data_IF_045943312679
#
_entry.id   IF_045943312679
#
_cell.length_a   1.000
_cell.length_b   1.000
_cell.length_c   1.000
_cell.angle_alpha   90.00
_cell.angle_beta   90.00
_cell.angle_gamma   90.00
#
_symmetry.space_group_name_H-M   'P 1'
#
loop_
_entity.id
_entity.type
_entity.pdbx_description
1 polymer ?
#
# COMPACT_ATOMS: atom_id res chain seq x y z
N UNK A 1 16.74 62.45 -14.04
CA UNK A 1 17.13 61.24 -14.46
C UNK A 1 16.73 60.04 -13.29
N UNK A 2 15.72 59.22 -13.22
CA UNK A 2 15.90 58.20 -12.03
C UNK A 2 16.34 56.88 -12.26
N UNK A 3 17.02 56.22 -11.53
CA UNK A 3 17.51 54.84 -11.59
C UNK A 3 16.72 53.62 -12.40
N UNK A 4 17.69 52.76 -13.51
CA UNK A 4 16.47 51.74 -13.79
C UNK A 4 15.77 50.86 -12.94
N UNK A 5 14.60 50.50 -12.67
CA UNK A 5 14.02 49.39 -12.66
C UNK A 5 14.44 48.53 -13.13
N UNK A 6 15.36 47.44 -11.89
CA UNK A 6 15.17 45.76 -12.54
C UNK A 6 13.82 45.04 -12.30
N UNK A 7 12.97 45.00 -13.22
CA UNK A 7 11.27 44.39 -13.59
C UNK A 7 12.19 43.03 -13.32
N UNK A 8 12.24 42.36 -12.37
CA UNK A 8 12.81 40.88 -12.57
C UNK A 8 11.08 40.16 -13.14
N UNK A 9 10.89 39.62 -14.39
CA UNK A 9 9.84 39.32 -14.42
C UNK A 9 9.54 37.80 -13.84
N UNK A 10 8.43 37.33 -13.51
CA UNK A 10 8.05 36.26 -12.88
C UNK A 10 7.79 34.98 -13.76
N UNK A 11 9.27 34.49 -13.13
CA UNK A 11 8.96 32.66 -14.21
C UNK A 11 7.59 31.84 -14.48
N UNK A 12 6.75 32.75 -15.73
CA UNK A 12 5.91 31.33 -15.17
C UNK A 12 6.53 30.29 -15.95
N UNK A 13 6.65 29.32 -15.14
CA UNK A 13 6.52 28.10 -15.55
C UNK A 13 5.66 27.36 -14.13
N UNK A 14 4.42 27.28 -13.91
CA UNK A 14 3.92 25.72 -13.37
C UNK A 14 2.79 25.57 -14.58
N UNK A 15 3.46 24.71 -15.18
CA UNK A 15 3.23 23.37 -15.93
C UNK A 15 4.08 21.97 -16.00
N UNK A 16 3.98 21.28 -14.68
CA UNK A 16 4.36 20.20 -14.61
C UNK A 16 3.34 19.52 -14.24
N UNK A 17 2.00 19.54 -15.27
CA UNK A 17 0.85 18.61 -15.09
C UNK A 17 1.33 17.45 -16.00
N UNK A 18 2.20 16.98 -15.87
CA UNK A 18 1.82 15.51 -16.56
C UNK A 18 0.69 15.00 -16.49
N UNK A 19 -0.23 14.43 -16.86
CA UNK A 19 -1.30 14.18 -16.27
C UNK A 19 -1.17 12.87 -17.11
N UNK A 20 -0.87 11.86 -16.27
CA UNK A 20 -0.72 10.48 -16.71
C UNK A 20 -1.90 9.90 -16.55
N UNK A 21 -3.32 9.89 -17.48
CA UNK A 21 -4.33 9.46 -17.46
C UNK A 21 -4.64 8.62 -16.31
N UNK A 22 -5.19 9.46 -15.25
CA UNK A 22 -6.25 8.95 -13.74
C UNK A 22 -7.53 9.38 -14.22
N UNK A 23 -7.98 9.69 -15.77
CA UNK A 23 -9.38 9.87 -15.80
C UNK A 23 -10.02 8.10 -15.78
N UNK A 24 -11.13 8.61 -15.09
CA UNK A 24 -12.00 7.79 -14.76
C UNK A 24 -11.91 6.45 -13.52
N UNK A 25 -11.43 6.87 -12.18
CA UNK A 25 -11.38 6.33 -11.72
C UNK A 25 -12.38 6.67 -10.70
N UNK A 26 -13.37 6.05 -10.22
CA UNK A 26 -14.99 6.18 -9.41
C UNK A 26 -13.84 6.28 -7.72
N UNK A 27 -14.63 7.25 -7.05
CA UNK A 27 -14.04 7.80 -5.52
C UNK A 27 -14.20 6.33 -4.87
N UNK A 28 -13.16 6.29 -4.38
CA UNK A 28 -13.11 4.94 -3.68
C UNK A 28 -13.94 5.24 -2.34
N UNK A 29 -15.00 4.77 -1.87
CA UNK A 29 -15.88 5.22 -0.45
C UNK A 29 -15.74 4.25 0.09
N UNK A 30 -15.55 3.05 0.11
CA UNK A 30 -15.20 2.10 1.15
C UNK A 30 -13.86 1.35 1.13
N UNK A 31 -13.61 0.77 2.07
CA UNK A 31 -12.42 -0.24 2.61
C UNK A 31 -12.82 -1.76 2.73
N UNK A 32 -12.62 -2.57 2.25
CA UNK A 32 -12.49 -3.83 2.88
C UNK A 32 -11.24 -4.78 3.43
N UNK A 33 -11.04 -4.96 4.57
CA UNK A 33 -9.85 -5.49 5.11
C UNK A 33 -10.54 -7.08 5.39
N UNK A 34 -9.36 -7.71 4.42
CA UNK A 34 -10.12 -9.47 4.43
C UNK A 34 -8.18 -9.81 4.98
N UNK A 35 -8.79 -10.62 6.23
CA UNK A 35 -7.66 -11.21 6.69
C UNK A 35 -7.05 -12.88 5.98
N UNK A 36 -6.06 -12.51 5.62
CA UNK A 36 -5.02 -13.68 5.37
C UNK A 36 -4.29 -14.50 6.42
N UNK A 37 -4.29 -15.67 6.28
CA UNK A 37 -4.07 -17.48 6.81
C UNK A 37 -2.71 -18.18 5.93
N UNK A 38 -1.61 -17.59 6.02
CA UNK A 38 -0.40 -18.25 5.15
C UNK A 38 0.49 -19.04 6.19
N UNK A 39 0.51 -19.97 5.37
CA UNK A 39 1.45 -21.73 5.96
C UNK A 39 2.68 -21.00 6.39
N UNK A 40 3.50 -21.18 7.23
CA UNK A 40 4.76 -20.58 7.53
C UNK A 40 5.73 -20.75 6.29
N UNK A 41 6.05 -21.55 4.92
CA UNK A 41 6.81 -20.93 4.22
C UNK A 41 6.06 -20.14 3.06
N UNK A 42 4.77 -19.62 3.35
CA UNK A 42 3.57 -18.73 2.70
C UNK A 42 4.17 -17.12 3.24
N UNK A 43 4.43 -17.39 4.47
CA UNK A 43 4.82 -16.24 5.52
C UNK A 43 6.27 -15.82 5.13
N UNK A 44 7.23 -16.81 5.09
CA UNK A 44 8.55 -16.55 4.61
C UNK A 44 8.61 -15.60 3.39
N UNK A 45 7.74 -16.41 2.49
CA UNK A 45 7.90 -15.44 1.15
C UNK A 45 6.94 -13.95 0.92
N UNK A 46 6.21 -13.57 2.01
CA UNK A 46 5.51 -12.91 1.68
C UNK A 46 5.93 -11.54 2.73
N UNK A 47 7.05 -12.08 4.11
CA UNK A 47 8.07 -11.48 4.38
C UNK A 47 9.43 -10.49 3.45
N UNK A 48 9.76 -12.02 2.52
CA UNK A 48 10.70 -11.48 1.52
C UNK A 48 9.71 -9.86 0.84
N UNK A 49 8.77 -10.48 0.02
CA UNK A 49 7.90 -9.66 -0.63
C UNK A 49 8.46 -7.88 0.42
N UNK A 50 7.79 -8.22 1.60
CA UNK A 50 7.86 -7.16 2.34
C UNK A 50 9.52 -5.91 2.47
N UNK A 51 10.27 -7.02 2.69
CA UNK A 51 11.59 -6.81 2.79
C UNK A 51 12.50 -6.09 1.76
N UNK A 52 11.75 -6.67 0.67
CA UNK A 52 12.68 -6.22 -0.70
C UNK A 52 11.67 -5.32 -0.96
N UNK A 53 10.62 -4.75 -0.69
CA UNK A 53 9.84 -3.62 -1.28
C UNK A 53 10.25 -2.37 -0.41
N UNK A 54 10.83 -2.57 0.64
CA UNK A 54 11.36 -1.53 2.12
C UNK A 54 12.44 -1.20 1.40
N UNK A 55 14.02 -2.25 0.95
CA UNK A 55 15.10 -1.79 0.34
C UNK A 55 15.41 -0.88 -0.50
N UNK A 56 14.25 -1.25 -1.56
CA UNK A 56 14.04 -0.73 -2.88
C UNK A 56 13.61 0.45 -2.06
N UNK A 57 12.90 1.13 -1.70
CA UNK A 57 12.03 2.14 -1.38
C UNK A 57 13.40 3.17 -0.97
N UNK A 58 13.56 2.23 0.30
CA UNK A 58 14.94 3.04 0.94
C UNK A 58 15.70 3.57 0.10
N UNK A 59 16.41 2.54 -0.66
CA UNK A 59 17.56 2.74 -1.73
C UNK A 59 16.79 3.87 -2.50
N UNK A 60 15.87 4.31 -3.17
CA UNK A 60 15.46 5.03 -3.88
C UNK A 60 15.58 6.84 -2.84
N UNK A 61 15.27 6.77 -1.74
CA UNK A 61 15.15 7.83 -0.96
C UNK A 61 16.33 7.92 -0.75
N UNK A 62 17.61 7.68 -0.41
CA UNK A 62 18.55 7.74 -0.15
C UNK A 62 19.44 7.95 -1.13
N UNK A 63 19.55 7.51 -2.42
CA UNK A 63 20.37 7.99 -3.48
C UNK A 63 19.54 9.53 -4.41
N UNK A 64 18.19 9.51 -4.21
CA UNK A 64 17.71 10.43 -4.83
C UNK A 64 18.02 11.79 -3.67
N UNK A 65 18.24 12.05 -2.51
CA UNK A 65 18.82 13.00 -1.89
C UNK A 65 19.00 14.59 -2.09
N UNK A 66 19.90 14.27 -2.86
CA UNK A 66 20.78 15.53 -3.14
C UNK A 66 19.71 16.31 -4.40
N UNK A 67 19.70 15.38 -5.82
CA UNK A 67 18.63 15.68 -6.74
C UNK A 67 17.28 16.45 -6.12
N UNK A 68 16.77 15.99 -5.05
CA UNK A 68 15.53 16.24 -4.53
C UNK A 68 15.90 17.71 -3.65
N UNK A 69 16.59 17.94 -3.01
CA UNK A 69 16.99 19.01 -2.54
C UNK A 69 17.56 20.00 -3.60
N UNK A 70 18.04 19.73 -4.42
CA UNK A 70 18.33 20.68 -5.49
C UNK A 70 17.06 21.88 -6.08
N UNK A 71 16.14 21.60 -5.88
CA UNK A 71 14.91 22.45 -5.61
C UNK A 71 15.02 23.10 -4.51
N UNK A 72 15.87 23.55 -3.40
CA UNK A 72 16.24 24.35 -2.84
C UNK A 72 17.59 25.46 -2.90
N UNK A 73 18.58 25.43 -4.07
CA UNK A 73 19.23 25.60 -4.45
C UNK A 73 19.13 26.01 -5.45
N UNK A 74 18.03 25.65 -6.70
CA UNK A 74 18.11 26.26 -8.20
C UNK A 74 18.35 25.25 -8.96
N UNK A 75 19.16 24.30 -8.68
CA UNK A 75 19.52 23.42 -9.10
C UNK A 75 18.62 22.45 -9.51
N UNK A 76 16.99 22.53 -9.93
CA UNK A 76 15.74 21.55 -9.87
C UNK A 76 16.15 21.01 -10.86
N UNK A 77 15.51 19.95 -10.44
CA UNK A 77 15.20 18.82 -11.87
C UNK A 77 13.67 18.17 -11.67
N UNK A 78 13.42 18.03 -13.18
CA UNK A 78 11.87 17.98 -13.01
C UNK A 78 11.60 16.42 -12.83
N UNK A 79 10.09 16.67 -12.57
CA UNK A 79 9.78 15.06 -11.74
C UNK A 79 10.31 14.02 -12.41
N UNK A 80 9.88 14.04 -14.22
CA UNK A 80 10.12 13.17 -14.90
C UNK A 80 11.56 12.43 -14.96
N UNK A 81 12.59 13.85 -15.08
CA UNK A 81 13.76 13.54 -15.04
C UNK A 81 14.50 12.35 -13.85
N UNK A 82 13.93 12.92 -12.42
CA UNK A 82 14.37 12.35 -11.27
C UNK A 82 13.54 10.77 -11.34
N UNK A 83 12.68 11.09 -11.84
CA UNK A 83 11.78 9.37 -11.94
C UNK A 83 12.39 8.41 -12.59
N UNK A 84 12.95 8.96 -14.09
CA UNK A 84 13.86 8.39 -14.72
C UNK A 84 15.25 7.92 -14.67
N UNK A 85 16.05 9.26 -13.67
CA UNK A 85 17.11 8.72 -13.31
C UNK A 85 17.61 7.72 -12.28
N UNK A 86 15.91 7.34 -11.51
CA UNK A 86 16.02 6.66 -10.22
C UNK A 86 15.58 4.98 -10.47
N UNK A 87 14.68 4.91 -11.68
CA UNK A 87 13.88 3.84 -11.98
C UNK A 87 14.72 2.64 -12.06
N UNK A 88 15.62 2.65 -12.42
CA UNK A 88 16.84 1.27 -12.30
C UNK A 88 17.14 0.32 -11.26
N UNK A 89 16.69 1.34 -10.28
CA UNK A 89 16.98 1.00 -8.37
C UNK A 89 15.93 -0.05 -8.40
N UNK A 90 14.78 -0.18 -9.26
CA UNK A 90 13.73 -1.32 -9.18
C UNK A 90 13.46 -2.04 -10.13
N UNK A 91 14.64 -2.22 -11.01
CA UNK A 91 14.68 -3.10 -12.43
C UNK A 91 15.57 -3.65 -11.98
N UNK A 92 15.45 -5.20 -12.40
CA UNK A 92 16.04 -6.67 -12.02
C UNK A 92 17.33 -6.13 -12.87
N UNK A 93 17.59 -5.68 -14.12
CA UNK A 93 18.96 -5.94 -14.77
C UNK A 93 19.73 -5.03 -14.22
N UNK A 94 19.50 -3.72 -13.42
CA UNK A 94 20.23 -2.71 -13.40
C UNK A 94 20.13 -2.28 -11.72
N UNK A 95 19.41 -3.24 -10.94
CA UNK A 95 19.66 -3.15 -9.59
C UNK A 95 20.78 -3.19 -9.16
N UNK A 96 21.62 -4.58 -9.67
CA UNK A 96 22.71 -4.86 -8.76
C UNK A 96 24.28 -3.98 -8.79
N UNK A 97 24.08 -2.94 -9.70
CA UNK A 97 24.71 -1.67 -9.58
C UNK A 97 24.58 -0.53 -8.11
N UNK A 98 23.46 -0.95 -7.79
CA UNK A 98 22.86 -0.10 -6.43
C UNK A 98 23.04 -0.94 -5.33
N UNK A 99 23.05 -2.21 -5.09
CA UNK A 99 23.27 -3.33 -4.08
C UNK A 99 24.56 -3.74 -3.95
N UNK A 100 25.24 -3.47 -4.57
CA UNK A 100 26.93 -3.98 -4.97
C UNK A 100 27.02 -4.86 -3.48
N UNK A 101 27.28 -4.26 -2.63
CA UNK A 101 28.07 -4.43 -1.16
C UNK A 101 26.96 -5.70 -0.26
N UNK A 102 25.85 -6.10 -0.58
CA UNK A 102 25.41 -6.71 0.15
C UNK A 102 24.85 -7.95 -1.15
N UNK A 103 25.28 -9.30 -1.86
CA UNK A 103 25.18 -10.06 -2.43
C UNK A 103 23.74 -10.99 -2.21
N UNK A 104 23.94 -11.69 -0.77
CA UNK A 104 23.13 -12.34 -0.41
C UNK A 104 21.51 -11.27 -0.11
N UNK A 105 21.41 -10.07 0.19
CA UNK A 105 19.98 -9.41 0.13
C UNK A 105 20.05 -9.17 -1.26
N UNK A 106 20.80 -9.08 -1.90
CA UNK A 106 20.20 -8.58 -3.83
C UNK A 106 20.03 -10.33 -4.23
N UNK A 107 20.31 -11.32 -3.84
CA UNK A 107 19.44 -12.41 -4.59
C UNK A 107 18.02 -12.22 -4.15
N UNK A 108 18.04 -12.40 -2.85
CA UNK A 108 16.88 -12.03 -2.12
C UNK A 108 15.60 -11.09 -2.87
N UNK A 109 16.17 -10.15 -3.50
CA UNK A 109 15.27 -8.90 -4.01
C UNK A 109 15.27 -9.09 -5.37
N UNK A 110 16.43 -10.30 -6.26
CA UNK A 110 15.93 -10.91 -7.23
C UNK A 110 15.09 -12.07 -7.44
N UNK A 111 14.46 -12.94 -6.80
CA UNK A 111 13.41 -13.75 -6.55
C UNK A 111 11.70 -12.97 -6.49
N UNK A 112 12.24 -12.28 -6.21
CA UNK A 112 10.52 -11.50 -5.89
C UNK A 112 9.88 -10.51 -7.14
N UNK A 113 8.52 -10.73 -7.62
CA UNK A 113 8.44 -10.72 -8.11
C UNK A 113 8.41 -8.71 -8.94
N UNK A 114 8.53 -8.63 -10.10
CA UNK A 114 8.76 -7.23 -10.65
C UNK A 114 7.72 -6.11 -10.32
N UNK A 115 6.35 -6.25 -10.05
CA UNK A 115 5.59 -6.03 -9.78
C UNK A 115 5.68 -5.21 -7.59
N UNK A 116 6.25 -6.10 -7.12
CA UNK A 116 6.91 -5.26 -5.50
C UNK A 116 7.60 -4.54 -5.67
N UNK A 117 8.82 -4.81 -7.02
CA UNK A 117 9.69 -3.50 -7.15
C UNK A 117 9.04 -2.43 -7.52
N UNK A 118 7.97 -2.71 -8.56
CA UNK A 118 7.31 -1.46 -9.15
C UNK A 118 6.44 -0.77 -8.12
N UNK A 119 5.71 -1.52 -7.21
CA UNK A 119 5.08 -0.82 -6.06
C UNK A 119 6.14 -0.09 -4.89
N UNK A 120 7.21 0.12 -5.03
CA UNK A 120 8.36 0.27 -3.99
C UNK A 120 8.67 2.03 -4.85
N UNK A 121 8.68 1.91 -6.30
CA UNK A 121 8.71 2.74 -7.04
C UNK A 121 7.87 3.66 -7.45
N UNK A 122 6.66 2.89 -7.33
CA UNK A 122 5.41 4.00 -7.52
C UNK A 122 5.03 4.51 -6.33
N UNK A 123 5.52 4.12 -5.13
CA UNK A 123 5.38 5.10 -4.03
C UNK A 123 6.42 5.93 -4.12
N UNK A 124 7.88 5.69 -3.88
CA UNK A 124 8.83 6.74 -4.14
C UNK A 124 8.29 7.69 -5.33
N UNK A 125 7.53 7.95 -6.30
CA UNK A 125 6.97 8.81 -7.29
C UNK A 125 6.13 9.46 -6.46
N UNK A 126 4.99 9.26 -6.06
CA UNK A 126 4.35 9.49 -5.26
C UNK A 126 4.55 10.50 -3.78
N UNK A 127 5.46 9.74 -2.90
CA UNK A 127 6.16 10.45 -1.99
C UNK A 127 7.12 11.73 -2.60
N UNK A 128 7.87 11.82 -3.84
CA UNK A 128 7.78 13.17 -3.92
C UNK A 128 7.02 14.26 -4.55
N UNK A 129 6.21 13.41 -5.71
CA UNK A 129 5.25 14.42 -5.88
C UNK A 129 4.83 15.27 -4.89
N UNK A 130 4.02 14.40 -3.88
CA UNK A 130 3.77 14.83 -2.60
C UNK A 130 4.32 15.87 -1.79
N UNK A 131 5.75 16.03 -1.41
CA UNK A 131 6.94 16.75 -0.87
C UNK A 131 6.84 17.54 -1.54
N UNK A 132 7.12 17.75 -3.06
CA UNK A 132 7.00 18.61 -4.04
C UNK A 132 6.11 20.16 -3.89
N UNK A 133 4.42 18.96 -4.11
CA UNK A 133 3.78 20.24 -4.14
C UNK A 133 3.03 20.49 -2.53
N UNK A 134 3.93 20.24 -1.50
CA UNK A 134 3.67 20.83 -0.06
C UNK A 134 4.68 21.61 0.22
N UNK A 135 5.80 21.37 -0.41
CA UNK A 135 6.80 22.53 -0.47
C UNK A 135 6.65 23.83 -0.89
N UNK A 136 6.02 23.52 -2.28
CA UNK A 136 5.56 24.57 -3.12
C UNK A 136 3.61 25.63 -2.43
N UNK A 137 3.11 24.80 -1.60
CA UNK A 137 2.26 25.05 -1.31
C UNK A 137 2.22 26.20 -0.12
N UNK A 138 3.47 25.79 0.57
CA UNK A 138 4.05 26.17 1.61
C UNK A 138 4.60 27.49 1.21
N UNK A 139 5.00 27.42 0.21
CA UNK A 139 6.46 28.71 -0.28
C UNK A 139 5.47 29.89 -0.87
N UNK A 140 4.39 29.39 -1.34
CA UNK A 140 3.25 30.44 -2.09
C UNK A 140 2.82 31.28 -1.10
N UNK A 141 2.41 30.64 0.40
CA UNK A 141 1.17 31.07 1.80
C UNK A 141 2.25 31.65 2.25
N UNK A 142 3.65 31.75 2.07
CA UNK A 142 4.70 32.67 2.50
C UNK A 142 6.02 31.85 3.98
N UNK A 143 5.47 31.24 3.90
CA UNK A 143 5.88 30.27 4.95
C UNK A 143 7.60 29.89 5.24
N UNK A 144 8.08 29.93 5.86
CA UNK A 144 9.42 29.60 6.41
C UNK A 144 9.74 27.93 5.79
N UNK A 145 9.70 27.52 4.91
CA UNK A 145 10.00 26.29 4.26
C UNK A 145 11.00 25.38 3.88
N UNK A 146 11.27 24.56 4.84
CA UNK A 146 12.27 23.26 5.14
C UNK A 146 11.71 22.51 4.11
N UNK A 147 12.16 22.25 2.94
CA UNK A 147 11.73 20.87 1.99
C UNK A 147 12.00 19.33 2.93
N UNK A 148 10.51 19.13 2.82
CA UNK A 148 10.32 17.59 3.65
C UNK A 148 11.35 16.88 3.68
N UNK A 149 11.70 16.18 4.72
CA UNK A 149 12.69 14.92 4.28
C UNK A 149 11.81 13.98 4.28
N UNK A 150 12.00 12.96 3.29
CA UNK A 150 11.60 11.50 2.97
C UNK A 150 11.64 10.57 3.84
N UNK A 151 10.70 10.07 4.74
CA UNK A 151 11.13 9.24 5.53
C UNK A 151 11.33 7.93 5.08
N UNK A 152 12.93 7.21 5.52
CA UNK A 152 12.51 5.55 5.42
C UNK A 152 11.46 4.64 5.88
N UNK A 153 11.18 3.68 5.10
CA UNK A 153 10.26 2.74 5.76
C UNK A 153 11.16 1.41 6.29
N UNK A 154 10.10 1.32 7.88
CA UNK A 154 11.06 0.76 8.87
C UNK A 154 10.15 -0.70 8.88
N UNK A 155 10.94 -1.53 9.23
CA UNK A 155 10.44 -3.31 9.38
C UNK A 155 9.50 -3.16 10.80
N UNK A 156 9.44 -2.09 11.41
CA UNK A 156 9.13 -1.82 12.91
C UNK A 156 8.01 -0.88 12.99
N UNK A 157 7.33 -0.97 12.02
CA UNK A 157 6.28 0.33 11.24
C UNK A 157 5.18 -0.73 11.76
N UNK A 158 3.85 0.35 12.29
CA UNK A 158 2.87 -0.28 12.88
C UNK A 158 2.14 -1.36 11.79
N UNK A 159 2.44 -0.61 10.33
CA UNK A 159 2.04 -1.57 9.21
C UNK A 159 2.91 -1.26 8.06
N UNK A 160 2.95 -1.67 6.88
CA UNK A 160 3.53 -1.70 5.95
C UNK A 160 2.14 -1.78 4.64
N UNK A 161 2.76 -1.52 3.68
CA UNK A 161 1.37 -2.29 2.47
C UNK A 161 2.39 -2.20 0.79
N UNK A 162 2.22 -2.64 0.36
CA UNK A 162 2.36 -3.04 -1.40
C UNK A 162 1.55 -3.22 -1.83
N UNK A 163 1.38 -2.46 -2.93
CA UNK A 163 0.53 -2.59 -3.83
C UNK A 163 0.58 -3.56 -4.84
N UNK A 164 -1.22 -4.53 -5.49
CA UNK A 164 -0.85 -5.52 -5.96
C UNK A 164 -1.90 -5.17 -7.10
N UNK A 165 -1.44 -5.55 -8.51
CA UNK A 165 -2.74 -5.11 -9.75
C UNK A 165 -3.85 -6.29 -9.61
N UNK A 166 -5.27 -5.98 -9.56
CA UNK A 166 -6.13 -6.87 -9.55
C UNK A 166 -5.79 -7.88 -10.39
N UNK A 167 -5.50 -7.91 -11.65
CA UNK A 167 -5.35 -8.61 -12.80
C UNK A 167 -4.51 -9.78 -12.32
N UNK A 168 -3.39 -9.67 -11.31
CA UNK A 168 -2.52 -10.69 -11.09
C UNK A 168 -3.11 -11.28 -9.70
N UNK A 169 -4.50 -10.95 -9.42
CA UNK A 169 -5.20 -11.78 -8.42
C UNK A 169 -6.31 -12.71 -8.53
N UNK A 170 -6.10 -13.48 -8.30
CA UNK A 170 -7.25 -14.85 -8.62
C UNK A 170 -7.70 -15.14 -7.25
N UNK A 171 -9.19 -15.24 -6.76
CA UNK A 171 -9.85 -16.38 -6.11
C UNK A 171 -10.03 -17.46 -6.50
N UNK A 172 -9.81 -18.57 -5.47
CA UNK A 172 -9.77 -20.24 -5.83
C UNK A 172 -10.93 -20.24 -5.08
N UNK A 173 -12.15 -21.03 -4.86
CA UNK A 173 -13.11 -21.75 -4.19
C UNK A 173 -11.94 -22.98 -3.67
N UNK A 174 -11.91 -23.70 -2.19
CA UNK A 174 -11.28 -25.32 -1.87
C UNK A 174 -12.02 -25.45 -0.91
N UNK A 175 -12.86 -27.05 -0.54
CA UNK A 175 -12.74 -27.60 0.87
C UNK A 175 -14.07 -26.45 1.36
N UNK A 176 -14.77 -25.54 0.41
CA UNK A 176 -15.63 -24.58 1.27
C UNK A 176 -15.08 -23.09 1.99
N UNK A 177 -13.67 -22.94 1.36
CA UNK A 177 -12.44 -22.36 2.05
C UNK A 177 -11.96 -21.20 0.77
N UNK A 178 -12.13 -19.82 0.66
CA UNK A 178 -11.50 -19.27 -0.32
C UNK A 178 -9.87 -18.92 0.09
N UNK A 179 -9.72 -19.05 -1.19
CA UNK A 179 -8.09 -18.76 -1.09
C UNK A 179 -7.56 -17.86 -2.27
N UNK A 180 -6.85 -16.89 -1.98
CA UNK A 180 -6.14 -16.08 -2.51
C UNK A 180 -4.94 -16.46 -3.17
N UNK A 181 -4.95 -16.29 -5.02
CA UNK A 181 -3.64 -16.57 -5.29
C UNK A 181 -3.17 -15.06 -6.04
N UNK A 182 -1.70 -14.82 -6.00
CA UNK A 182 -0.87 -14.08 -6.61
C UNK A 182 0.09 -14.41 -6.76
N UNK A 183 1.21 -13.79 -7.54
CA UNK A 183 2.57 -14.07 -7.92
C UNK A 183 2.75 -15.72 -8.07
N UNK A 184 2.14 -16.59 -8.78
CA UNK A 184 1.67 -17.88 -8.44
C UNK A 184 3.36 -18.51 -8.58
N UNK A 185 4.40 -18.16 -9.83
CA UNK A 185 5.51 -18.62 -9.43
C UNK A 185 6.35 -17.94 -8.56
N UNK A 186 6.54 -17.30 -7.79
CA UNK A 186 6.98 -17.06 -7.02
C UNK A 186 6.97 -17.67 -5.53
N UNK A 187 5.10 -17.49 -5.47
CA UNK A 187 5.17 -18.73 -3.89
C UNK A 187 5.15 -19.93 -4.61
N UNK A 188 5.29 -21.04 -6.06
CA UNK A 188 5.61 -22.10 -6.19
C UNK A 188 3.98 -22.30 -6.11
N UNK A 189 2.84 -21.78 -6.13
CA UNK A 189 1.53 -22.54 -5.99
C UNK A 189 1.26 -23.42 -7.53
N UNK A 190 0.66 -24.70 -7.21
CA UNK A 190 -0.45 -25.24 -8.20
C UNK A 190 -1.62 -24.74 -8.81
N UNK A 191 -2.23 -25.39 -9.19
CA UNK A 191 -3.79 -24.60 -10.06
C UNK A 191 -4.70 -24.40 -9.12
N UNK A 192 -4.33 -25.04 -7.88
CA UNK A 192 -5.57 -25.06 -6.96
C UNK A 192 -5.10 -24.87 -5.39
N UNK A 193 -4.14 -24.10 -5.31
CA UNK A 193 -3.27 -23.32 -4.39
C UNK A 193 -3.26 -21.70 -4.12
N UNK A 194 -3.29 -21.62 -3.02
CA UNK A 194 -3.34 -19.72 -2.41
C UNK A 194 -2.84 -19.67 -1.29
N UNK A 195 -3.16 -18.57 -0.86
CA UNK A 195 -3.21 -18.30 0.57
C UNK A 195 -4.43 -18.37 1.21
N UNK A 196 -5.27 -18.76 2.22
CA UNK A 196 -6.20 -19.06 3.06
C UNK A 196 -6.70 -17.28 3.24
N UNK A 197 -7.70 -17.36 2.67
CA UNK A 197 -8.91 -15.93 3.10
C UNK A 197 -10.14 -16.26 4.11
N UNK A 198 -10.01 -15.40 5.40
CA UNK A 198 -11.16 -15.31 6.36
C UNK A 198 -12.70 -15.27 5.44
N UNK A 199 -12.66 -14.27 4.64
CA UNK A 199 -13.67 -13.68 3.97
C UNK A 199 -13.61 -14.00 2.60
N UNK A 200 -15.08 -13.63 2.04
CA UNK A 200 -14.52 -13.92 0.53
C UNK A 200 -14.15 -12.90 -0.17
N UNK A 201 -13.55 -12.45 -1.17
CA UNK A 201 -12.78 -11.66 -2.09
C UNK A 201 -13.86 -10.83 -3.05
N UNK A 202 -14.37 -9.66 -2.62
CA UNK A 202 -14.95 -9.36 -3.60
C UNK A 202 -14.67 -9.10 -4.99
N UNK A 203 -15.36 -9.12 -5.98
CA UNK A 203 -14.63 -8.49 -7.38
C UNK A 203 -13.79 -7.52 -7.81
N UNK A 204 -12.67 -7.71 -8.06
CA UNK A 204 -11.89 -6.63 -7.95
C UNK A 204 -11.83 -5.76 -9.30
N UNK A 205 -12.20 -4.86 -9.07
CA UNK A 205 -12.17 -3.33 -10.50
C UNK A 205 -10.58 -2.50 -10.50
N UNK A 206 -9.87 -2.89 -9.57
CA UNK A 206 -9.15 -1.70 -8.95
C UNK A 206 -8.11 -2.52 -7.98
N UNK A 207 -6.63 -1.81 -8.58
CA UNK A 207 -5.45 -2.84 -7.33
C UNK A 207 -5.85 -2.30 -5.86
N UNK A 208 -5.38 -4.30 -5.46
CA UNK A 208 -5.47 -4.45 -4.07
C UNK A 208 -4.14 -3.76 -3.35
N UNK A 209 -4.34 -3.57 -1.81
CA UNK A 209 -3.08 -3.39 -1.27
C UNK A 209 -2.92 -4.30 -0.39
N UNK A 210 -1.50 -5.46 -0.39
CA UNK A 210 -1.37 -6.26 0.72
C UNK A 210 -0.65 -5.51 2.16
N UNK A 211 -1.51 -5.64 2.99
CA UNK A 211 -1.34 -5.19 4.33
C UNK A 211 -0.39 -6.20 5.21
N UNK A 212 1.02 -5.53 6.00
CA UNK A 212 1.65 -6.53 7.02
C UNK A 212 1.81 -5.66 8.17
N UNK A 213 1.25 -6.29 9.70
CA UNK A 213 0.74 -5.73 10.72
C UNK A 213 2.44 -5.90 11.12
N UNK A 214 2.37 -5.04 12.46
CA UNK A 214 3.79 -5.45 13.03
C UNK A 214 3.75 -6.65 13.78
N UNK A 215 2.82 -7.39 14.01
CA UNK A 215 3.03 -8.67 14.87
C UNK A 215 3.18 -9.74 13.81
N UNK A 216 3.33 -9.54 12.91
CA UNK A 216 3.32 -10.56 11.63
C UNK A 216 2.10 -11.36 11.06
N UNK A 217 1.41 -10.07 10.99
CA UNK A 217 -0.29 -10.16 10.50
C UNK A 217 -0.38 -9.75 9.13
N UNK A 218 -1.40 -10.60 8.31
CA UNK A 218 -1.81 -10.19 7.00
C UNK A 218 -3.14 -10.02 6.40
N UNK A 219 -2.82 -8.71 5.82
CA UNK A 219 -4.54 -8.31 5.45
C UNK A 219 -4.48 -8.20 3.73
N UNK A 220 -5.84 -8.56 3.06
CA UNK A 220 -5.55 -7.84 1.72
C UNK A 220 -6.90 -6.65 2.18
N UNK A 221 -6.43 -5.27 1.50
CA UNK A 221 -6.97 -4.47 1.72
C UNK A 221 -7.59 -3.87 0.57
N UNK A 222 -9.09 -4.14 0.06
CA UNK A 222 -9.74 -3.99 -1.23
C UNK A 222 -10.46 -2.26 -1.27
N UNK A 223 -9.82 -1.30 -2.28
CA UNK A 223 -10.71 -0.48 -2.48
C UNK A 223 -12.05 -1.13 -3.31
N UNK A 224 -13.23 -0.60 -2.69
CA UNK A 224 -14.25 -0.38 -2.81
C UNK A 224 -15.17 0.62 -3.36
N UNK A 225 -15.64 0.60 -4.17
CA UNK A 225 -16.47 2.00 -4.97
C UNK A 225 -18.12 1.71 -4.23
N UNK A 226 -18.75 2.68 -3.15
CA UNK A 226 -20.24 2.00 -2.95
C UNK A 226 -21.27 2.30 -3.72
N UNK A 227 -21.47 1.02 -4.22
CA UNK A 227 -22.33 0.51 -4.80
C UNK A 227 -23.02 -0.42 -3.99
N UNK A 228 -22.80 -1.31 -3.08
CA UNK A 228 -23.72 -2.06 -2.53
C UNK A 228 -24.05 -1.60 -1.18
N UNK A 229 -25.12 -1.98 -0.70
CA UNK A 229 -25.79 -1.43 0.75
C UNK A 229 -25.03 -1.67 1.84
N UNK A 230 -23.98 -0.76 2.70
CA UNK A 230 -23.44 -1.09 4.00
C UNK A 230 -24.34 -1.80 4.56
N UNK A 231 -24.16 -3.14 5.18
CA UNK A 231 -25.09 -3.83 5.91
C UNK A 231 -24.20 -2.86 7.41
N UNK A 232 -25.05 -2.07 7.76
CA UNK A 232 -25.09 -0.98 8.77
C UNK A 232 -24.56 -2.02 10.16
N UNK A 233 -23.89 -1.66 11.45
CA UNK A 233 -23.42 -2.64 12.38
C UNK A 233 -24.55 -2.80 13.61
N UNK A 234 -25.66 -2.09 12.61
CA UNK A 234 -27.33 -2.47 13.15
C UNK A 234 -27.48 -3.67 13.21
N UNK A 235 -27.32 -4.42 11.41
CA UNK A 235 -27.71 -5.75 11.60
C UNK A 235 -27.16 -7.10 12.28
N UNK A 236 -25.62 -7.00 12.91
CA UNK A 236 -24.91 -7.87 13.70
C UNK A 236 -26.00 -8.20 15.00
N UNK A 237 -26.71 -6.91 15.53
CA UNK A 237 -27.35 -7.15 16.83
C UNK A 237 -28.31 -7.71 16.16
N UNK A 238 -29.14 -7.96 15.18
CA UNK A 238 -30.26 -8.40 14.75
C UNK A 238 -30.30 -9.99 14.55
N UNK A 239 -28.82 -10.92 14.39
CA UNK A 239 -29.10 -11.66 13.60
C UNK A 239 -28.39 -12.87 15.10
N UNK A 240 -28.81 -12.46 16.29
CA UNK A 240 -28.37 -13.07 17.57
C UNK A 240 -29.80 -13.88 17.90
N UNK A 241 -29.67 -15.15 17.33
CA UNK A 241 -31.45 -15.95 17.65
C UNK A 241 -31.54 -15.43 19.22
N UNK A 242 -32.52 -14.88 19.42
CA UNK A 242 -33.26 -14.88 21.01
C UNK A 242 -33.46 -16.67 21.16
N UNK A 243 -32.57 -16.61 22.70
CA UNK A 243 -32.59 -17.93 22.94
C UNK A 243 -34.36 -17.79 23.73
N UNK A 244 -34.93 -19.07 23.26
CA UNK A 244 -36.19 -18.82 23.52
C UNK A 244 -36.48 -19.41 25.27
N UNK A 245 -36.72 -18.84 25.84
CA UNK A 245 -37.14 -18.61 27.80
C UNK A 245 -38.56 -19.71 26.98
N UNK A 246 -38.59 -20.72 26.58
CA UNK A 246 -39.70 -22.03 27.09
C UNK A 246 -40.09 -21.63 28.82
N UNK A 247 -42.00 -21.10 28.90
CA UNK A 247 -42.33 -21.30 30.16
C UNK A 247 -42.93 -22.77 30.44
N UNK A 248 -42.70 -22.88 31.71
CA UNK A 248 -44.23 -23.79 32.72
C UNK A 248 -43.63 -25.04 32.54
N UNK A 249 -43.11 -25.55 34.11
CA UNK A 249 -44.24 -26.51 34.54
C UNK A 249 -44.45 -25.89 36.22
N UNK A 250 -45.55 -25.96 36.81
CA UNK A 250 -45.52 -25.90 38.48
C UNK A 250 -45.77 -27.30 38.86
N UNK A 251 -45.58 -27.42 40.09
CA UNK A 251 -45.86 -28.36 41.16
C UNK A 251 -45.62 -27.68 42.25
N UNK A 252 -46.77 -27.95 43.35
CA UNK A 252 -47.10 -27.35 44.40
C UNK A 252 -46.61 -28.48 45.85
N UNK A 253 -46.74 -28.15 47.18
CA UNK A 253 -46.69 -29.04 48.23
C UNK A 253 -45.43 -29.69 48.55
N UNK A 254 -44.93 -29.65 49.93
CA UNK A 254 -45.33 -29.18 51.32
C UNK A 254 -44.92 -28.87 52.00
N UNK A 255 -44.89 -28.19 53.06
CA UNK A 255 -45.25 -28.50 54.14
C UNK A 255 -44.47 -27.36 55.82
N UNK A 256 -45.53 -27.72 56.95
CA UNK A 256 -45.89 -26.31 57.71
C UNK A 256 -44.87 -27.09 59.02
N UNK A 257 -44.78 -26.24 60.06
CA UNK A 257 -44.07 -25.63 61.24
C UNK A 257 -43.10 -24.80 61.34
N UNK A 258 -42.72 -23.95 62.32
CA UNK A 258 -44.15 -23.61 63.50
C UNK A 258 -44.17 -22.02 63.63
#
# INVERSE_FOLDING_TARGET
MPPPTDTVEPDEEMADTDDEEEEDRTPVNSILKLRLFPTSSQKEKLDQMFASNRAIYNKLVACSKDDRLGITTGKRMSLSALCTKYRPIAVLTSMSKYFKNNKKALARHHQVHDEVRDSAYRDFKKAVKSSRALFFTMKAKGEETKYSDMKFKSKFAPSNTIEIRSRHVRAIDRDGKQLVRFHKTFFGFKKNEGIVLHETLPELTTSIRLQRLREGEFYIIVPGCASSPSRSVQDYVRSIPACATSSRCTTRMTGRSV
#
